data_IF_611185568770
#
_entry.id   IF_611185568770
#
_cell.length_a   1.000
_cell.length_b   1.000
_cell.length_c   1.000
_cell.angle_alpha   90.00
_cell.angle_beta   90.00
_cell.angle_gamma   90.00
#
_symmetry.space_group_name_H-M   'P 1'
#
loop_
_entity.id
_entity.type
_entity.pdbx_description
1 polymer ?
#
# COMPACT_ATOMS: atom_id res chain seq x y z
N UNK A 1 33.12 0.71 -8.20
CA UNK A 1 31.48 0.50 -8.78
C UNK A 1 31.54 -0.71 -9.05
N UNK A 2 30.32 -1.51 -8.57
CA UNK A 2 30.01 -2.64 -8.15
C UNK A 2 28.59 -2.55 -8.63
N UNK A 3 28.86 -2.64 -10.35
CA UNK A 3 27.05 -2.88 -11.30
C UNK A 3 26.62 -4.32 -10.00
N UNK A 4 25.44 -4.02 -9.59
CA UNK A 4 24.62 -4.92 -8.90
C UNK A 4 23.21 -5.57 -10.26
N UNK A 5 23.96 -6.45 -10.48
CA UNK A 5 22.76 -7.57 -11.96
C UNK A 5 21.58 -7.25 -11.20
N UNK A 6 20.73 -6.66 -12.30
CA UNK A 6 19.24 -6.90 -12.49
C UNK A 6 18.58 -8.40 -11.62
N UNK A 7 18.50 -8.37 -10.59
CA UNK A 7 17.66 -9.64 -10.55
C UNK A 7 16.71 -10.01 -11.26
N UNK A 8 16.70 -11.24 -11.98
CA UNK A 8 15.34 -11.88 -12.69
C UNK A 8 14.14 -12.28 -11.73
N UNK A 9 13.01 -12.27 -11.68
CA UNK A 9 11.81 -12.25 -11.10
C UNK A 9 11.91 -13.48 -10.50
N UNK A 10 11.80 -13.76 -9.47
CA UNK A 10 11.91 -15.10 -8.56
C UNK A 10 10.34 -15.50 -8.49
N UNK A 11 9.89 -16.65 -9.35
CA UNK A 11 8.78 -17.63 -9.01
C UNK A 11 7.91 -17.53 -7.51
N UNK A 12 6.88 -17.31 -7.26
CA UNK A 12 6.76 -18.24 -6.25
C UNK A 12 5.58 -19.69 -6.62
N UNK A 13 6.28 -20.51 -5.85
CA UNK A 13 5.50 -22.19 -5.95
C UNK A 13 4.08 -22.29 -5.54
N UNK A 14 3.87 -21.22 -5.17
CA UNK A 14 2.49 -21.25 -4.60
C UNK A 14 1.35 -20.46 -5.45
N UNK A 15 0.03 -20.95 -5.59
CA UNK A 15 -1.15 -20.44 -6.18
C UNK A 15 -1.53 -19.24 -5.61
N UNK A 16 -1.04 -17.85 -6.50
CA UNK A 16 -1.18 -16.45 -5.88
C UNK A 16 -2.51 -16.86 -6.26
N UNK A 17 -3.14 -16.13 -4.90
CA UNK A 17 -4.42 -15.92 -4.38
C UNK A 17 -4.96 -14.48 -4.02
N UNK A 18 -6.13 -14.13 -5.14
CA UNK A 18 -6.85 -13.04 -4.18
C UNK A 18 -7.92 -13.05 -3.55
N UNK A 19 -7.46 -12.63 -2.02
CA UNK A 19 -8.23 -12.36 -0.83
C UNK A 19 -8.41 -11.31 -0.29
N UNK A 20 -9.64 -10.91 0.53
CA UNK A 20 -9.73 -9.41 1.20
C UNK A 20 -9.13 -10.08 2.75
N UNK A 21 -8.20 -8.85 2.69
CA UNK A 21 -7.77 -8.45 4.32
C UNK A 21 -8.55 -7.65 4.85
N UNK A 22 -8.96 -7.61 5.81
CA UNK A 22 -9.24 -6.30 6.85
C UNK A 22 -7.68 -6.04 7.32
N UNK A 23 -8.08 -4.96 7.48
CA UNK A 23 -7.48 -3.23 8.17
C UNK A 23 -7.88 -2.73 8.88
N UNK A 24 -7.48 -2.06 10.07
CA UNK A 24 -7.78 -1.11 11.00
C UNK A 24 -6.31 0.04 11.33
N UNK A 25 -7.03 1.14 11.94
CA UNK A 25 -5.76 1.95 12.77
C UNK A 25 -5.99 1.13 14.41
N UNK A 26 -5.10 1.36 15.64
CA UNK A 26 -5.55 0.95 16.30
C UNK A 26 -6.58 1.13 17.75
N UNK A 27 -7.63 2.12 17.36
CA UNK A 27 -8.76 2.23 18.40
C UNK A 27 -9.85 1.66 17.02
N UNK A 28 -9.60 1.25 15.98
CA UNK A 28 -10.46 0.21 14.96
C UNK A 28 -11.91 1.77 14.58
N UNK A 29 -11.38 3.09 14.51
CA UNK A 29 -12.12 4.29 14.48
C UNK A 29 -12.23 4.16 12.55
N UNK A 30 -11.02 3.35 11.89
CA UNK A 30 -10.87 3.75 10.71
C UNK A 30 -10.94 2.57 10.36
N UNK A 31 -11.71 1.83 9.43
CA UNK A 31 -11.21 0.15 8.66
C UNK A 31 -11.76 0.12 7.64
N UNK A 32 -10.68 -0.47 7.02
CA UNK A 32 -11.01 -0.99 5.60
C UNK A 32 -10.88 -2.61 4.99
N UNK A 33 -11.21 -2.84 4.13
CA UNK A 33 -10.94 -3.59 3.35
C UNK A 33 -9.61 -3.61 2.12
N UNK A 34 -8.71 -4.49 1.56
CA UNK A 34 -8.03 -4.40 0.80
C UNK A 34 -7.27 -6.00 0.57
N UNK A 35 -7.91 -6.05 -1.16
CA UNK A 35 -7.96 -7.05 -1.83
C UNK A 35 -6.07 -7.19 -2.21
N UNK A 36 -5.87 -8.65 -2.10
CA UNK A 36 -4.55 -8.70 -2.12
C UNK A 36 -4.17 -9.81 -3.06
N UNK A 37 -3.28 -9.88 -3.96
CA UNK A 37 -2.79 -11.40 -4.23
C UNK A 37 -1.76 -11.62 -3.79
N UNK A 38 -1.89 -12.21 -3.03
CA UNK A 38 -0.48 -13.07 -2.20
C UNK A 38 -0.45 -14.35 -2.34
N UNK A 39 0.55 -15.63 -2.08
CA UNK A 39 2.14 -15.18 -2.07
C UNK A 39 1.68 -14.29 -4.21
N UNK A 40 2.40 -13.41 -4.06
CA UNK A 40 2.43 -12.81 -5.69
C UNK A 40 3.35 -13.95 -6.84
N UNK A 41 2.37 -13.99 -8.00
CA UNK A 41 3.01 -14.63 -8.86
C UNK A 41 4.29 -14.62 -9.31
N UNK A 42 4.56 -13.60 -9.00
CA UNK A 42 6.57 -13.82 -9.04
C UNK A 42 7.23 -12.25 -8.34
N UNK A 43 8.12 -12.34 -7.80
CA UNK A 43 8.80 -11.33 -6.92
C UNK A 43 10.03 -10.30 -7.49
N UNK A 44 9.48 -8.96 -7.67
CA UNK A 44 10.33 -7.77 -8.31
C UNK A 44 10.04 -6.66 -7.48
N UNK A 45 10.89 -5.90 -7.57
CA UNK A 45 11.17 -4.39 -6.96
C UNK A 45 10.43 -3.24 -8.24
N UNK A 46 10.41 -4.11 -8.73
CA UNK A 46 10.20 -2.83 -9.98
C UNK A 46 8.60 -3.07 -11.20
N UNK A 47 8.43 -4.07 -11.11
CA UNK A 47 7.62 -4.38 -11.98
C UNK A 47 6.02 -4.42 -11.27
N UNK A 48 5.06 -3.51 -11.89
CA UNK A 48 3.91 -3.15 -11.80
C UNK A 48 2.62 -4.22 -11.46
N UNK A 49 3.18 -5.28 -12.62
CA UNK A 49 1.91 -6.84 -12.83
C UNK A 49 2.11 -7.67 -11.24
N UNK A 50 2.78 -7.68 -10.51
CA UNK A 50 2.50 -7.90 -9.61
C UNK A 50 2.28 -7.19 -8.29
N UNK A 51 2.20 -8.07 -6.93
CA UNK A 51 2.24 -7.05 -6.00
C UNK A 51 3.24 -7.01 -5.44
N UNK A 52 3.69 -6.32 -4.43
CA UNK A 52 5.12 -5.42 -3.98
C UNK A 52 4.36 -4.55 -2.84
N UNK A 53 5.46 -5.37 -1.91
CA UNK A 53 5.47 -4.37 -0.44
C UNK A 53 6.71 -3.67 -0.49
N UNK A 54 6.88 -2.52 -0.15
CA UNK A 54 7.91 -1.41 -0.32
C UNK A 54 8.25 -0.26 0.72
N UNK A 55 9.46 -0.33 1.20
CA UNK A 55 9.85 0.61 1.89
C UNK A 55 10.66 2.26 1.28
N UNK A 56 10.45 3.11 1.26
CA UNK A 56 10.82 4.06 0.44
C UNK A 56 11.60 5.40 1.93
N UNK A 57 13.29 5.91 1.10
CA UNK A 57 14.09 6.45 2.09
C UNK A 57 13.76 7.76 2.20
N UNK A 58 12.58 8.38 1.75
CA UNK A 58 12.15 9.82 1.36
C UNK A 58 11.81 10.15 3.25
N UNK A 59 11.73 11.66 3.22
CA UNK A 59 12.00 12.36 4.59
C UNK A 59 10.39 11.48 5.04
N UNK A 60 9.18 12.34 4.42
CA UNK A 60 8.20 11.60 4.95
C UNK A 60 7.69 10.14 4.81
N UNK A 61 8.32 9.32 4.09
CA UNK A 61 7.83 8.00 4.53
C UNK A 61 8.32 7.09 5.15
N UNK A 62 9.94 7.71 5.82
CA UNK A 62 10.92 7.47 6.78
C UNK A 62 10.22 7.76 8.25
N UNK A 63 9.72 8.66 8.01
CA UNK A 63 9.25 9.29 9.42
C UNK A 63 8.27 8.58 9.82
N UNK A 64 7.17 8.38 8.72
CA UNK A 64 5.76 8.23 8.85
C UNK A 64 6.19 6.42 9.77
N UNK A 65 7.02 5.90 8.89
CA UNK A 65 7.37 4.35 9.28
C UNK A 65 6.61 3.44 7.97
N UNK A 66 6.11 4.23 6.82
CA UNK A 66 5.18 3.76 5.96
C UNK A 66 5.39 2.45 4.92
N UNK A 67 5.03 1.39 4.71
CA UNK A 67 5.05 0.19 4.09
C UNK A 67 4.59 0.37 3.62
N UNK A 68 4.61 0.43 2.11
CA UNK A 68 3.24 0.48 0.57
C UNK A 68 3.31 -0.67 0.17
N UNK A 69 2.00 -0.58 0.32
CA UNK A 69 1.48 -2.14 -1.01
C UNK A 69 0.76 -1.15 -1.83
N UNK A 70 0.83 -1.01 -2.96
CA UNK A 70 0.11 -0.31 -4.39
C UNK A 70 -1.13 -1.78 -4.47
N UNK A 71 -1.83 -1.59 -4.53
CA UNK A 71 -2.89 -2.51 -5.36
C UNK A 71 -2.94 -2.29 -6.39
N UNK A 72 -3.12 -3.34 -7.13
CA UNK A 72 -3.22 -3.92 -8.72
C UNK A 72 -4.18 -3.29 -9.31
N UNK A 73 -5.12 -3.42 -8.57
CA UNK A 73 -6.38 -2.10 -9.15
C UNK A 73 -6.92 -1.86 -7.76
N UNK A 74 -6.33 -0.48 -7.99
CA UNK A 74 -6.76 0.64 -6.29
C UNK A 74 -8.18 0.93 -6.70
N UNK A 75 -8.76 1.39 -7.34
CA UNK A 75 -10.45 1.57 -7.60
C UNK A 75 -11.21 0.15 -6.81
N UNK A 76 -10.80 -1.10 -7.20
CA UNK A 76 -11.66 -2.21 -6.99
C UNK A 76 -10.98 -2.89 -5.82
N UNK A 77 -9.66 -3.14 -5.63
CA UNK A 77 -8.78 -3.40 -4.44
C UNK A 77 -9.09 -2.93 -3.17
N UNK A 78 -9.25 -1.98 -3.37
CA UNK A 78 -9.70 -0.80 -1.43
C UNK A 78 -10.92 -0.44 -1.56
N UNK A 79 -11.25 -0.87 -0.46
CA UNK A 79 -12.37 0.07 -0.04
C UNK A 79 -12.23 0.29 1.89
N UNK A 80 -12.52 1.62 1.57
CA UNK A 80 -12.34 2.44 3.34
C UNK A 80 -13.91 1.99 3.61
N UNK A 81 -14.19 1.18 4.85
CA UNK A 81 -15.46 1.07 5.29
C UNK A 81 -15.91 2.53 6.23
N UNK A 82 -15.08 2.62 7.46
CA UNK A 82 -15.42 3.66 8.36
C UNK A 82 -14.04 4.61 8.21
N UNK A 83 -14.00 5.83 8.51
CA UNK A 83 -15.45 7.05 7.85
C UNK A 83 -15.74 6.57 6.45
N UNK A 84 -17.28 6.91 6.19
CA UNK A 84 -17.81 7.08 4.42
C UNK A 84 -17.03 8.52 4.03
N UNK A 85 -16.30 9.12 5.03
CA UNK A 85 -15.72 10.17 3.40
C UNK A 85 -14.05 10.19 4.10
N UNK A 86 -12.95 10.11 3.65
CA UNK A 86 -11.61 10.22 4.14
C UNK A 86 -11.21 11.88 4.64
N UNK A 87 -11.60 12.60 3.48
CA UNK A 87 -11.55 14.05 3.96
C UNK A 87 -11.97 14.68 4.92
N UNK A 88 -13.66 13.92 5.41
CA UNK A 88 -14.06 14.25 6.74
C UNK A 88 -13.82 13.63 7.90
N UNK A 89 -13.90 12.55 8.03
CA UNK A 89 -13.38 11.92 8.94
C UNK A 89 -11.87 11.39 9.82
N UNK A 90 -10.96 11.56 8.81
CA UNK A 90 -10.03 11.52 9.28
C UNK A 90 -8.86 12.77 8.98
N UNK A 91 -7.89 12.77 9.94
CA UNK A 91 -7.02 14.11 9.76
C UNK A 91 -6.44 13.89 8.47
N UNK A 92 -5.75 14.91 7.97
CA UNK A 92 -4.93 15.06 6.37
C UNK A 92 -3.63 15.79 6.63
N UNK A 93 -2.99 15.19 6.30
CA UNK A 93 -1.62 15.80 6.09
C UNK A 93 -0.86 15.96 4.83
N UNK A 94 -0.54 16.79 4.07
CA UNK A 94 0.17 16.92 2.99
C UNK A 94 1.63 17.00 2.74
N UNK A 95 2.75 17.03 2.09
CA UNK A 95 3.72 17.68 1.75
C UNK A 95 4.53 17.39 0.01
N UNK A 96 5.45 18.37 0.64
CA UNK A 96 6.23 18.80 -1.16
C UNK A 96 5.13 19.29 -1.59
N UNK A 97 4.88 18.97 -2.96
CA UNK A 97 4.23 19.29 -3.83
C UNK A 97 2.30 19.94 -3.23
N UNK A 98 2.42 18.79 -2.50
CA UNK A 98 1.08 18.15 -1.84
C UNK A 98 -0.33 17.92 -2.27
N UNK A 99 0.12 16.97 -3.17
CA UNK A 99 -0.47 16.52 -4.28
C UNK A 99 -1.24 14.69 -3.62
N UNK A 100 -0.64 13.88 -2.12
CA UNK A 100 -0.78 13.20 -1.62
C UNK A 100 -1.34 13.70 0.02
N UNK A 101 -2.42 12.95 -0.08
CA UNK A 101 -3.04 12.94 1.13
C UNK A 101 -2.50 11.85 2.15
N UNK A 102 -1.64 11.82 3.11
CA UNK A 102 -1.19 10.97 3.93
C UNK A 102 -2.40 11.17 5.42
N UNK A 103 -3.74 10.40 4.84
CA UNK A 103 -4.30 10.53 6.04
C UNK A 103 -4.01 9.66 6.96
N UNK A 104 -4.40 10.04 8.53
CA UNK A 104 -4.26 9.27 9.35
C UNK A 104 -5.75 9.39 10.55
N UNK A 105 -5.93 8.46 11.69
CA UNK A 105 -7.07 8.62 12.57
C UNK A 105 -5.96 10.16 13.50
N UNK A 106 -7.66 10.89 13.67
CA UNK A 106 -7.57 11.53 14.73
C UNK A 106 -7.04 11.25 16.28
N UNK A 107 -7.97 9.68 16.42
CA UNK A 107 -7.95 9.55 17.87
C UNK A 107 -6.50 8.86 18.18
N UNK A 108 -5.91 8.07 17.25
CA UNK A 108 -4.74 6.93 17.64
C UNK A 108 -3.12 7.50 16.80
N UNK A 109 -3.59 7.98 15.79
CA UNK A 109 -2.54 8.48 14.98
C UNK A 109 -2.21 8.12 13.64
N UNK A 110 -2.45 6.51 13.89
CA UNK A 110 -2.18 5.61 12.60
C UNK A 110 -2.64 5.95 11.33
N UNK A 111 -1.72 5.99 10.54
CA UNK A 111 -1.89 6.20 9.08
C UNK A 111 -2.20 4.43 8.16
N UNK A 112 -3.52 4.34 7.98
CA UNK A 112 -3.85 3.07 6.96
C UNK A 112 -3.68 3.29 5.79
N UNK A 113 -3.43 3.97 4.92
CA UNK A 113 -3.53 4.37 4.14
C UNK A 113 -3.13 5.98 3.26
N UNK A 114 -2.68 6.41 1.86
CA UNK A 114 -2.70 7.62 1.70
C UNK A 114 -3.02 7.84 -0.17
N UNK A 115 -3.48 8.49 -0.04
CA UNK A 115 -4.24 8.84 -1.24
C UNK A 115 -3.79 10.53 -2.52
N UNK A 116 -4.03 10.21 -3.67
CA UNK A 116 -4.25 11.09 -4.76
C UNK A 116 -4.86 11.06 -5.44
N UNK A 117 -5.96 11.77 -6.48
CA UNK A 117 -7.32 11.83 -7.08
C UNK A 117 -8.62 12.00 -6.91
N UNK A 118 -9.83 11.36 -7.30
CA UNK A 118 -11.00 11.58 -7.07
C UNK A 118 -11.28 10.02 -6.31
N UNK A 119 -12.04 10.28 -5.09
CA UNK A 119 -12.95 9.51 -4.81
C UNK A 119 -14.16 9.40 -4.45
N UNK A 120 -14.82 8.00 -4.65
CA UNK A 120 -16.73 8.02 -4.41
C UNK A 120 -17.00 7.25 -3.53
N UNK A 121 -17.94 7.41 -3.02
CA UNK A 121 -19.06 7.06 -1.77
C UNK A 121 -19.95 5.91 -2.78
N UNK A 122 -19.87 4.67 -2.70
CA UNK A 122 -20.48 3.20 -3.02
C UNK A 122 -21.25 2.16 -2.14
N UNK A 123 -22.31 1.96 -2.60
CA UNK A 123 -22.90 0.35 -1.81
C UNK A 123 -22.54 -0.41 -2.42
N UNK A 124 -21.69 -1.51 -1.67
CA UNK A 124 -21.30 -2.73 -2.04
C UNK A 124 -21.55 -4.08 -1.19
N UNK A 125 -21.72 -5.16 -2.10
CA UNK A 125 -21.97 -6.27 -1.00
C UNK A 125 -20.27 -6.94 -0.70
N UNK A 126 -20.47 -7.36 0.79
CA UNK A 126 -19.12 -7.39 1.17
C UNK A 126 -19.66 -8.93 2.06
N UNK A 127 -19.15 -10.09 1.94
CA UNK A 127 -19.55 -11.29 2.72
C UNK A 127 -21.34 -11.12 2.73
N UNK A 128 -22.00 -11.47 1.81
CA UNK A 128 -23.39 -10.89 1.77
C UNK A 128 -24.12 -9.70 2.07
N UNK A 129 -23.78 -8.62 2.90
CA UNK A 129 -23.68 -7.64 3.05
C UNK A 129 -23.92 -6.06 2.56
N UNK A 130 -25.09 -5.72 2.14
CA UNK A 130 -24.71 -4.48 1.47
C UNK A 130 -24.20 -3.37 3.14
N UNK A 131 -22.96 -2.70 2.01
CA UNK A 131 -22.35 -1.75 3.00
C UNK A 131 -21.79 -0.46 1.78
N UNK A 132 -22.14 0.76 2.31
CA UNK A 132 -21.57 1.79 2.13
C UNK A 132 -20.40 2.05 2.34
N UNK A 133 -19.31 1.94 1.52
CA UNK A 133 -18.20 2.34 1.32
C UNK A 133 -17.23 3.36 0.66
N UNK A 134 -16.00 3.85 0.89
CA UNK A 134 -15.52 5.02 -0.15
C UNK A 134 -14.41 4.27 -0.60
N UNK A 135 -13.81 4.60 -2.08
CA UNK A 135 -12.90 3.88 -3.00
C UNK A 135 -12.75 5.09 -3.53
N UNK A 136 -11.26 4.99 -4.38
CA UNK A 136 -10.74 5.55 -5.75
C UNK A 136 -12.25 5.54 -6.43
N UNK A 137 -12.31 6.49 -7.32
CA UNK A 137 -13.30 6.37 -8.20
C UNK A 137 -12.29 6.08 -9.65
N UNK A 138 -13.59 4.63 -10.29
CA UNK A 138 -13.22 4.22 -11.56
C UNK A 138 -12.61 5.14 -12.68
N UNK A 139 -13.68 5.52 -12.83
CA UNK A 139 -13.48 6.29 -14.10
C UNK A 139 -13.10 7.80 -13.86
N UNK A 140 -11.76 7.85 -14.89
CA UNK A 140 -10.12 8.37 -14.99
C UNK A 140 -8.99 8.19 -14.26
N UNK A 141 -9.37 7.22 -13.52
CA UNK A 141 -7.94 6.18 -12.61
C UNK A 141 -7.55 6.10 -13.93
N UNK A 142 -6.25 6.92 -13.74
CA UNK A 142 -5.15 6.33 -14.65
C UNK A 142 -4.06 5.50 -13.74
N UNK A 143 -3.85 5.70 -12.23
CA UNK A 143 -2.85 5.37 -11.70
C UNK A 143 -1.29 5.15 -11.81
N UNK A 144 -1.22 4.98 -13.50
CA UNK A 144 -0.24 4.25 -13.91
C UNK A 144 0.34 5.54 -15.35
N UNK A 145 -0.33 6.57 -16.03
CA UNK A 145 0.04 7.24 -16.93
C UNK A 145 -0.53 8.92 -16.52
N UNK A 146 -0.81 8.74 -15.22
CA UNK A 146 -0.98 9.97 -14.95
C UNK A 146 -0.75 10.27 -12.88
N UNK A 147 -0.85 10.50 -11.94
CA UNK A 147 -0.96 10.39 -10.90
C UNK A 147 -1.78 10.06 -9.77
N UNK A 148 -3.08 9.60 -10.53
CA UNK A 148 -3.98 9.10 -9.09
C UNK A 148 -2.91 7.77 -8.23
N UNK A 149 -3.05 7.69 -6.96
CA UNK A 149 -2.15 7.48 -6.08
C UNK A 149 -3.10 6.84 -5.31
N UNK A 150 -2.95 5.65 -4.66
CA UNK A 150 -3.45 5.04 -3.38
C UNK A 150 -2.51 3.91 -3.02
N UNK A 151 -2.45 3.74 -1.70
CA UNK A 151 -1.32 3.14 -0.52
C UNK A 151 -1.62 2.78 0.34
N UNK A 152 -1.57 1.21 0.62
CA UNK A 152 -2.19 0.83 1.87
C UNK A 152 -0.91 0.98 2.71
N UNK A 153 -1.11 1.05 4.05
CA UNK A 153 0.31 0.89 4.73
C UNK A 153 -0.18 -0.59 5.33
N UNK A 154 0.84 -1.69 4.72
CA UNK A 154 1.21 -2.96 5.38
C UNK A 154 0.83 -2.74 6.82
N UNK A 155 1.48 -2.33 7.31
CA UNK A 155 1.46 -2.18 9.15
C UNK A 155 0.08 -2.45 10.17
N UNK A 156 -0.89 -1.77 9.03
CA UNK A 156 -2.44 -1.40 9.33
C UNK A 156 -3.20 -2.58 8.67
N UNK A 157 -3.14 -3.71 8.26
CA UNK A 157 -3.73 -5.27 8.22
C UNK A 157 -3.66 -5.73 9.25
N UNK A 158 -4.70 -6.36 9.62
CA UNK A 158 -4.62 -7.01 11.29
C UNK A 158 -4.04 -8.11 10.83
N UNK A 159 -3.28 -8.68 12.16
CA UNK A 159 -1.80 -9.54 12.15
C UNK A 159 -3.22 -11.33 11.98
N UNK A 160 -2.93 -12.24 11.99
CA UNK A 160 -2.89 -13.29 11.92
C UNK A 160 -4.04 -13.81 10.43
N UNK A 161 -3.82 -12.83 9.37
CA UNK A 161 -4.80 -13.52 8.37
C UNK A 161 -3.86 -14.30 7.02
N UNK A 162 -4.51 -15.09 7.00
CA UNK A 162 -3.82 -15.97 5.87
C UNK A 162 -3.21 -15.61 4.86
N UNK A 163 -1.74 -16.06 4.69
CA UNK A 163 -1.23 -15.40 3.59
C UNK A 163 -0.53 -13.96 3.47
N UNK A 164 -0.65 -13.18 4.50
CA UNK A 164 0.19 -11.87 5.07
C UNK A 164 0.96 -12.07 6.41
N UNK A 165 2.18 -12.43 6.19
CA UNK A 165 2.92 -12.02 7.37
C UNK A 165 4.37 -11.03 7.26
N UNK A 166 4.11 -10.04 7.48
CA UNK A 166 5.51 -9.27 7.27
C UNK A 166 6.68 -9.70 7.49
N UNK A 167 6.89 -10.31 9.29
CA UNK A 167 8.29 -11.22 9.15
C UNK A 167 8.42 -12.08 7.88
N UNK A 168 8.17 -12.79 7.64
CA UNK A 168 8.18 -13.86 6.61
C UNK A 168 8.79 -12.61 4.67
N UNK A 169 7.91 -11.99 4.66
CA UNK A 169 8.58 -11.01 3.11
C UNK A 169 9.44 -10.49 3.75
N UNK A 170 9.96 -9.98 5.19
CA UNK A 170 11.25 -9.43 5.51
C UNK A 170 12.51 -10.53 5.66
N UNK A 171 12.21 -11.86 5.87
CA UNK A 171 12.62 -12.78 5.97
C UNK A 171 13.54 -13.51 4.70
N UNK A 172 12.57 -13.13 3.93
CA UNK A 172 12.85 -13.85 2.18
C UNK A 172 13.30 -12.69 1.76
N UNK A 173 13.50 -11.53 1.61
CA UNK A 173 13.89 -10.34 1.35
C UNK A 173 12.95 -10.24 -0.16
N UNK A 174 11.86 -10.17 0.53
CA UNK A 174 10.92 -9.77 -1.01
C UNK A 174 10.92 -8.51 -0.69
N UNK A 175 10.69 -7.76 0.57
CA UNK A 175 10.94 -6.17 0.67
C UNK A 175 11.17 -5.12 -0.75
N UNK A 176 10.90 -4.33 -1.39
CA UNK A 176 11.49 -3.51 -2.01
C UNK A 176 11.43 -2.19 -1.95
N UNK A 177 13.05 -1.72 -2.01
CA UNK A 177 13.13 -0.50 -0.96
C UNK A 177 13.78 0.52 -2.54
N UNK A 178 13.13 1.67 -2.38
CA UNK A 178 13.21 2.56 -3.13
C UNK A 178 13.74 3.92 -2.74
N UNK A 179 15.08 4.30 -3.56
CA UNK A 179 15.56 5.66 -3.27
C UNK A 179 15.15 6.54 -3.70
N UNK A 180 14.45 7.45 -3.11
CA UNK A 180 13.92 8.82 -3.46
C UNK A 180 14.24 10.20 -2.40
N UNK A 181 15.13 9.46 -1.77
CA UNK A 181 16.46 10.41 -1.24
C UNK A 181 17.25 10.85 -2.05
N UNK A 182 17.74 10.45 -3.06
CA UNK A 182 18.85 10.64 -3.76
C UNK A 182 18.79 10.36 -5.03
N UNK A 183 17.57 9.67 -5.26
CA UNK A 183 16.66 9.61 -6.94
C UNK A 183 17.99 9.04 -7.98
N UNK A 184 18.80 8.26 -7.64
CA UNK A 184 19.83 7.92 -8.36
C UNK A 184 20.08 6.41 -7.89
N UNK A 185 19.69 5.12 -7.00
CA UNK A 185 19.15 4.06 -6.95
C UNK A 185 18.19 3.60 -7.81
N UNK A 186 18.04 2.52 -8.51
CA UNK A 186 17.03 1.31 -8.89
C UNK A 186 15.92 0.77 -7.94
N UNK A 187 14.79 0.43 -7.93
CA UNK A 187 14.26 -0.25 -6.72
C UNK A 187 15.17 -1.34 -7.06
N UNK A 188 15.47 -2.22 -5.83
CA UNK A 188 15.88 -3.05 -5.20
C UNK A 188 15.38 -4.22 -4.02
N UNK A 189 15.46 -5.51 -3.89
CA UNK A 189 15.04 -6.26 -3.07
C UNK A 189 15.97 -6.44 -1.86
N UNK A 190 15.68 -6.69 -0.39
CA UNK A 190 16.48 -7.20 -0.12
C UNK A 190 17.27 -6.16 1.52
N UNK A 191 17.54 -4.71 0.78
CA UNK A 191 18.50 -3.81 1.24
C UNK A 191 18.42 -2.65 1.51
N UNK A 192 17.10 -1.84 2.52
CA UNK A 192 17.52 -0.55 2.31
C UNK A 192 17.89 0.32 1.68
N UNK A 193 18.01 1.38 1.10
CA UNK A 193 19.40 2.20 0.55
C UNK A 193 20.09 3.20 1.69
N UNK A 194 20.98 3.80 1.55
CA UNK A 194 21.00 4.80 3.03
C UNK A 194 20.42 5.62 3.13
N UNK A 195 20.15 6.07 4.60
CA UNK A 195 18.70 6.74 4.78
C UNK A 195 17.07 6.03 5.27
N UNK A 196 17.19 4.70 4.54
CA UNK A 196 16.15 3.64 4.72
C UNK A 196 16.25 2.96 6.21
N UNK A 197 15.17 2.66 6.04
CA UNK A 197 15.21 1.44 7.48
C UNK A 197 14.52 0.50 6.61
N UNK A 198 15.25 -1.02 7.54
CA UNK A 198 14.34 -2.32 7.71
C UNK A 198 12.41 -2.08 8.26
#
# INVERSE_FOLDING_TARGET
MTYTEPQEPVSTSTTANRRAYKGSCHCGKTRYISYITLPPPFISASDRSTTRIRKCNCSTCHKMNFVHIRLLNEPEDFMLLTPSNPFEGLVNYTCFEARIHWFFCGTCGVRCFSFAGEGEVRDVEIEGKKQTVWTAKREGWTSRSGFDYLSVNATTIEPGQEGFDMREWTEKGWIAYLDVKDEVGEPRLGKPYEGGMY
#
